data_IF_847926345527
#
_entry.id   IF_847926345527
#
_cell.length_a   1.000
_cell.length_b   1.000
_cell.length_c   1.000
_cell.angle_alpha   90.00
_cell.angle_beta   90.00
_cell.angle_gamma   90.00
#
_symmetry.space_group_name_H-M   'P 1'
#
loop_
_entity.id
_entity.type
_entity.pdbx_description
1 polymer ?
#
# COMPACT_ATOMS: atom_id res chain seq x y z
N UNK A 1 -58.72 23.28 -17.90
CA UNK A 1 -56.86 23.38 -16.42
C UNK A 1 -55.99 23.04 -17.68
N UNK A 2 -55.43 24.31 -18.27
CA UNK A 2 -54.61 24.20 -19.22
C UNK A 2 -53.14 23.71 -18.52
N UNK A 3 -52.66 22.25 -19.06
CA UNK A 3 -51.20 21.78 -18.51
C UNK A 3 -50.25 22.87 -19.98
N UNK A 4 -49.73 23.79 -19.34
CA UNK A 4 -48.73 24.02 -19.95
C UNK A 4 -47.15 23.24 -20.06
N UNK A 5 -46.90 23.05 -20.54
CA UNK A 5 -45.49 22.26 -20.76
C UNK A 5 -44.25 23.08 -20.91
N UNK A 6 -43.48 23.33 -19.80
CA UNK A 6 -41.69 24.12 -20.03
C UNK A 6 -41.30 23.02 -20.52
N UNK A 7 -40.42 23.27 -21.63
CA UNK A 7 -39.25 23.49 -22.69
C UNK A 7 -37.84 23.62 -21.79
N UNK A 8 -37.47 22.55 -21.18
CA UNK A 8 -35.77 23.30 -20.70
C UNK A 8 -35.01 22.92 -21.48
N UNK A 9 -34.35 24.05 -22.30
CA UNK A 9 -33.12 24.35 -23.13
C UNK A 9 -31.93 23.90 -22.21
N UNK A 10 -31.49 22.31 -22.81
CA UNK A 10 -29.82 22.67 -22.28
C UNK A 10 -28.73 23.12 -23.16
N UNK A 11 -28.27 24.14 -22.73
CA UNK A 11 -27.28 24.55 -23.56
C UNK A 11 -25.88 23.71 -23.12
N UNK A 12 -25.58 22.81 -24.08
CA UNK A 12 -24.06 22.37 -24.09
C UNK A 12 -23.23 22.91 -24.64
N UNK A 13 -21.93 23.60 -23.15
CA UNK A 13 -21.04 24.12 -23.35
C UNK A 13 -19.47 22.71 -23.53
N UNK A 14 -19.74 22.56 -24.25
CA UNK A 14 -18.38 21.92 -24.72
C UNK A 14 -17.08 22.24 -24.69
N UNK A 15 -16.27 21.80 -23.59
CA UNK A 15 -15.19 22.11 -23.05
C UNK A 15 -14.14 21.44 -23.08
N UNK A 16 -13.46 21.26 -24.44
CA UNK A 16 -12.35 20.60 -24.97
C UNK A 16 -11.09 21.09 -24.11
N UNK A 17 -10.21 20.29 -23.28
CA UNK A 17 -8.69 20.81 -23.22
C UNK A 17 -7.66 20.56 -23.98
N UNK A 18 -6.79 21.15 -24.26
CA UNK A 18 -5.91 21.31 -24.84
C UNK A 18 -4.78 20.63 -24.06
N UNK A 19 -4.56 19.38 -24.55
CA UNK A 19 -3.24 18.84 -23.38
C UNK A 19 -1.91 19.61 -24.59
N UNK A 20 -1.30 20.25 -24.11
CA UNK A 20 0.18 20.92 -24.53
C UNK A 20 0.95 20.02 -23.85
N UNK A 21 1.80 19.12 -24.65
CA UNK A 21 2.80 18.00 -24.47
C UNK A 21 4.18 18.63 -24.11
N UNK A 22 4.51 19.09 -22.91
CA UNK A 22 6.27 19.31 -23.22
C UNK A 22 6.95 18.17 -22.70
N UNK A 23 7.93 18.13 -23.95
CA UNK A 23 8.78 16.93 -24.41
C UNK A 23 10.25 17.66 -22.90
N UNK A 24 10.54 16.95 -21.87
CA UNK A 24 11.98 17.33 -21.33
C UNK A 24 13.20 16.79 -22.16
N UNK A 25 14.45 17.28 -22.53
CA UNK A 25 15.36 16.46 -22.67
C UNK A 25 16.05 15.84 -22.08
N UNK A 26 16.69 14.47 -22.42
CA UNK A 26 17.28 13.78 -21.47
C UNK A 26 18.80 14.54 -21.07
N UNK A 27 19.37 15.20 -19.83
CA UNK A 27 20.47 15.39 -19.67
C UNK A 27 21.72 13.83 -19.22
N UNK A 28 22.13 13.44 -19.90
CA UNK A 28 23.54 12.76 -19.44
C UNK A 28 23.77 11.92 -18.59
N UNK A 29 24.12 11.06 -18.69
CA UNK A 29 24.96 10.48 -17.59
C UNK A 29 26.39 10.75 -17.29
N UNK A 30 26.76 11.74 -16.42
CA UNK A 30 28.12 11.54 -16.40
C UNK A 30 29.35 10.25 -16.20
N UNK A 31 30.15 10.08 -16.99
CA UNK A 31 31.27 8.77 -17.07
C UNK A 31 32.06 8.53 -15.57
N UNK A 32 32.25 7.71 -15.18
CA UNK A 32 33.11 6.92 -14.37
C UNK A 32 34.49 7.51 -13.97
N UNK A 33 34.90 7.95 -13.17
CA UNK A 33 36.56 7.92 -12.70
C UNK A 33 37.15 7.09 -11.75
N UNK A 34 37.67 6.11 -12.42
CA UNK A 34 38.48 4.62 -12.00
C UNK A 34 39.83 5.55 -11.24
N UNK A 35 39.94 5.42 -10.05
CA UNK A 35 41.37 5.88 -10.08
C UNK A 35 41.90 4.65 -8.97
N UNK A 36 42.31 3.33 -9.57
CA UNK A 36 43.30 2.43 -8.86
C UNK A 36 44.62 3.48 -8.92
N UNK A 37 44.58 2.72 -7.13
CA UNK A 37 46.42 3.26 -6.31
C UNK A 37 46.77 2.20 -5.86
N UNK A 38 47.30 1.22 -6.24
CA UNK A 38 48.45 0.28 -5.97
C UNK A 38 49.52 0.62 -4.72
N UNK A 39 49.45 -0.13 -3.87
CA UNK A 39 50.23 -0.91 -3.03
C UNK A 39 51.67 0.34 -2.34
N UNK A 40 51.73 0.15 -1.52
CA UNK A 40 52.54 -0.05 -0.23
C UNK A 40 52.33 -0.98 0.57
N UNK A 41 53.30 -1.81 0.80
CA UNK A 41 53.53 -3.51 1.21
C UNK A 41 54.96 -3.21 2.47
N UNK A 42 54.75 -3.10 3.71
CA UNK A 42 55.46 -3.13 4.88
C UNK A 42 55.45 -4.43 5.63
N UNK A 43 56.44 -4.90 6.00
CA UNK A 43 56.91 -6.17 6.02
C UNK A 43 57.66 -6.28 7.85
N UNK A 44 56.45 -6.57 8.67
CA UNK A 44 57.47 -7.93 10.42
C UNK A 44 56.43 -8.28 10.83
N UNK A 45 56.41 -9.59 11.01
CA UNK A 45 57.17 -9.98 12.78
C UNK A 45 55.65 -10.01 13.47
N UNK A 46 54.83 -11.14 14.09
CA UNK A 46 55.21 -12.41 14.52
C UNK A 46 54.09 -13.04 14.97
N UNK A 47 53.94 -13.96 14.96
CA UNK A 47 52.70 -15.15 15.70
C UNK A 47 52.47 -14.76 16.93
N UNK A 48 50.70 -14.67 17.09
CA UNK A 48 50.42 -15.43 18.41
C UNK A 48 48.86 -16.19 17.69
N UNK A 49 49.16 -17.60 17.93
CA UNK A 49 47.65 -18.51 17.77
C UNK A 49 47.08 -18.64 18.57
N UNK A 50 45.65 -18.01 18.65
CA UNK A 50 45.02 -18.09 19.77
C UNK A 50 43.60 -18.56 18.89
N UNK A 51 43.27 -19.13 18.22
CA UNK A 51 41.68 -19.81 17.91
C UNK A 51 40.57 -19.60 18.81
N UNK A 52 39.84 -18.64 18.92
CA UNK A 52 38.42 -18.76 19.43
C UNK A 52 37.86 -17.33 18.97
N UNK A 53 37.06 -17.52 17.66
CA UNK A 53 35.61 -16.40 17.70
C UNK A 53 34.95 -17.23 16.72
N UNK A 54 34.35 -17.88 17.68
CA UNK A 54 32.86 -18.75 17.22
C UNK A 54 31.98 -17.91 18.05
N UNK A 55 30.77 -17.59 16.84
CA UNK A 55 29.51 -16.46 17.12
C UNK A 55 29.70 -15.20 16.95
N UNK A 56 29.66 -14.95 15.88
CA UNK A 56 28.72 -13.63 15.57
C UNK A 56 28.50 -13.65 14.17
N UNK A 57 28.06 -14.62 13.42
CA UNK A 57 27.40 -15.12 12.27
C UNK A 57 25.95 -15.24 12.83
N UNK A 58 24.98 -14.86 13.17
CA UNK A 58 23.51 -15.39 13.46
C UNK A 58 22.71 -13.82 13.49
N UNK A 59 22.28 -12.64 12.60
CA UNK A 59 21.73 -11.81 12.80
C UNK A 59 21.73 -10.61 11.72
N UNK A 60 22.46 -11.23 10.97
CA UNK A 60 22.24 -10.58 8.99
C UNK A 60 21.20 -11.06 8.31
N UNK A 61 20.37 -12.08 8.70
CA UNK A 61 19.37 -12.39 8.28
C UNK A 61 18.20 -11.84 7.82
N UNK A 62 17.95 -11.21 8.64
CA UNK A 62 16.37 -10.36 8.42
C UNK A 62 16.42 -8.98 7.78
N UNK A 63 17.55 -8.18 7.72
CA UNK A 63 17.41 -7.20 6.61
C UNK A 63 17.28 -7.69 5.56
N UNK A 64 16.32 -8.07 5.09
CA UNK A 64 15.05 -7.65 3.72
C UNK A 64 15.07 -6.47 3.66
N UNK A 65 15.66 -5.78 3.38
CA UNK A 65 15.67 -4.69 2.45
C UNK A 65 15.02 -4.38 1.43
N UNK A 66 14.07 -5.10 1.34
CA UNK A 66 12.74 -5.20 -0.15
C UNK A 66 13.16 -3.86 -0.52
N UNK A 67 13.63 -3.66 -1.76
CA UNK A 67 13.45 -2.64 -2.11
C UNK A 67 12.00 -2.34 -2.66
N UNK A 68 11.43 -1.26 -2.17
CA UNK A 68 9.97 -1.22 -2.74
C UNK A 68 10.16 -0.74 -4.10
N UNK A 69 10.13 -1.87 -5.18
CA UNK A 69 9.83 -1.87 -6.62
C UNK A 69 8.33 -1.59 -6.57
N UNK A 70 7.63 -0.42 -7.55
CA UNK A 70 6.52 -0.35 -8.07
C UNK A 70 5.89 -2.19 -8.24
N UNK A 71 4.50 -2.33 -7.47
CA UNK A 71 4.51 -3.56 -7.94
C UNK A 71 3.20 -2.91 -8.59
N UNK A 72 3.23 -3.56 -9.85
CA UNK A 72 2.02 -2.93 -10.81
C UNK A 72 1.13 -4.03 -10.85
N UNK A 73 0.89 -5.16 -10.09
CA UNK A 73 -0.39 -5.80 -9.96
C UNK A 73 -1.39 -5.51 -9.74
N UNK A 74 -1.67 -3.74 -9.42
CA UNK A 74 -2.92 -3.17 -8.95
C UNK A 74 -3.27 -2.79 -10.32
N UNK A 75 -2.48 -2.51 -11.75
CA UNK A 75 -2.86 -2.30 -12.91
C UNK A 75 -2.77 -3.56 -13.70
N UNK A 76 -2.43 -4.46 -13.49
CA UNK A 76 -3.17 -6.00 -14.15
C UNK A 76 -4.79 -6.16 -13.70
N UNK A 77 -5.35 -6.54 -15.45
CA UNK A 77 -6.53 -6.58 -15.21
C UNK A 77 -6.99 -7.84 -15.09
N UNK A 78 -6.26 -8.96 -14.48
CA UNK A 78 -6.73 -10.05 -14.12
C UNK A 78 -6.51 -11.22 -13.17
N UNK A 79 -6.78 -10.65 -11.48
CA UNK A 79 -6.90 -11.16 -10.49
C UNK A 79 -7.77 -12.34 -10.31
N UNK A 80 -7.16 -13.38 -10.92
CA UNK A 80 -8.31 -14.35 -10.60
C UNK A 80 -9.29 -14.80 -9.00
N UNK A 81 -10.22 -15.70 -8.90
CA UNK A 81 -11.05 -15.74 -7.79
C UNK A 81 -9.59 -16.19 -6.51
N UNK A 82 -9.69 -17.45 -7.20
CA UNK A 82 -8.46 -18.42 -6.61
C UNK A 82 -7.63 -17.15 -5.96
N UNK A 83 -6.72 -16.22 -6.78
CA UNK A 83 -6.03 -15.51 -6.09
C UNK A 83 -5.69 -14.53 -4.92
N UNK A 84 -7.67 -14.27 -4.97
CA UNK A 84 -8.10 -13.10 -4.55
C UNK A 84 -8.33 -13.74 -3.02
N UNK A 85 -8.44 -15.36 -2.90
CA UNK A 85 -9.27 -15.97 -1.98
C UNK A 85 -7.79 -16.35 -0.95
N UNK A 86 -6.68 -17.28 -1.58
CA UNK A 86 -6.25 -17.24 -0.97
C UNK A 86 -4.89 -16.01 -0.39
N UNK A 87 -4.50 -14.77 -1.31
CA UNK A 87 -4.38 -13.48 -0.78
C UNK A 87 -5.40 -12.61 0.30
N UNK A 88 -6.48 -12.88 0.32
CA UNK A 88 -7.30 -11.75 1.17
C UNK A 88 -7.12 -11.80 2.77
N UNK A 89 -6.41 -13.32 3.17
CA UNK A 89 -6.37 -12.84 4.57
C UNK A 89 -4.73 -12.26 4.98
N UNK A 90 -4.03 -12.61 4.18
CA UNK A 90 -2.53 -12.02 4.42
C UNK A 90 -2.93 -10.19 4.27
N UNK A 91 -3.66 -9.95 3.20
CA UNK A 91 -3.46 -8.50 3.07
C UNK A 91 -4.37 -7.89 4.01
N UNK A 92 -5.43 -8.97 4.80
CA UNK A 92 -6.15 -8.38 6.14
C UNK A 92 -5.14 -8.50 7.21
N UNK A 93 -4.51 -9.47 7.09
CA UNK A 93 -2.98 -9.10 8.46
C UNK A 93 -1.95 -7.78 8.39
N UNK A 94 -1.96 -7.72 6.98
CA UNK A 94 -1.09 -6.47 6.74
C UNK A 94 -1.80 -5.07 7.13
N UNK A 95 -2.76 -5.00 6.90
CA UNK A 95 -3.98 -3.59 7.31
C UNK A 95 -3.69 -3.75 8.77
N UNK A 96 -3.93 -4.80 9.90
CA UNK A 96 -3.73 -5.03 10.91
C UNK A 96 -2.54 -4.49 11.69
N UNK A 97 -1.18 -4.93 10.82
CA UNK A 97 -0.17 -4.70 11.55
C UNK A 97 0.74 -3.38 11.61
N UNK A 98 -0.59 -2.58 11.17
CA UNK A 98 0.06 -0.52 11.24
C UNK A 98 -0.12 -0.37 12.46
N UNK A 99 -0.88 -1.81 13.64
CA UNK A 99 -1.01 -0.95 15.07
C UNK A 99 0.59 -0.66 15.64
N UNK A 100 1.65 -1.55 14.99
CA UNK A 100 2.90 -1.06 15.46
C UNK A 100 3.23 0.35 15.26
N UNK A 101 2.94 1.02 14.28
CA UNK A 101 3.35 2.80 13.05
C UNK A 101 2.30 3.27 14.15
N UNK A 102 1.47 2.89 14.43
CA UNK A 102 0.02 3.97 15.29
C UNK A 102 0.56 4.07 16.84
N UNK A 103 0.88 3.07 17.49
CA UNK A 103 1.73 3.16 18.84
C UNK A 103 2.73 3.87 18.69
N UNK A 104 3.79 3.81 17.72
CA UNK A 104 4.92 4.92 17.41
C UNK A 104 4.63 5.90 17.51
N UNK A 105 3.52 6.19 16.93
CA UNK A 105 2.77 7.73 16.64
C UNK A 105 3.87 8.16 14.93
N UNK A 106 4.35 6.82 14.49
CA UNK A 106 4.80 7.22 13.25
C UNK A 106 3.94 7.51 11.92
N UNK A 107 3.38 8.51 12.33
CA UNK A 107 1.99 8.94 11.22
C UNK A 107 2.16 9.06 9.69
N UNK A 108 3.43 9.54 9.15
CA UNK A 108 3.45 9.49 8.20
C UNK A 108 3.87 7.61 7.35
N UNK A 109 4.52 6.66 7.97
CA UNK A 109 4.86 5.59 7.88
C UNK A 109 3.32 4.85 7.86
N UNK A 110 2.66 5.00 8.88
CA UNK A 110 1.35 4.57 9.30
C UNK A 110 0.24 5.20 7.90
N UNK A 111 0.19 6.14 7.02
CA UNK A 111 -0.18 6.71 6.00
C UNK A 111 0.25 5.72 4.95
N UNK A 112 1.37 5.35 4.76
CA UNK A 112 1.85 4.70 3.80
C UNK A 112 1.11 3.48 3.78
N UNK A 113 1.90 2.52 4.88
CA UNK A 113 1.70 1.03 5.28
C UNK A 113 -0.17 1.39 5.00
N UNK A 114 -0.68 1.58 5.48
CA UNK A 114 -2.31 1.68 5.01
C UNK A 114 -2.99 2.27 3.51
N UNK A 115 -2.22 3.01 3.36
CA UNK A 115 -2.30 2.88 1.49
C UNK A 115 -2.46 1.80 0.88
N UNK A 116 -1.31 1.29 1.04
CA UNK A 116 -0.28 0.01 0.26
C UNK A 116 -1.04 -1.01 0.53
N UNK A 117 -1.29 -1.56 1.93
CA UNK A 117 -2.30 -2.89 2.82
C UNK A 117 -3.51 -2.55 2.12
N UNK A 118 -4.04 -1.31 2.17
CA UNK A 118 -5.82 -1.21 1.86
C UNK A 118 -5.93 -1.38 0.66
N UNK A 119 -4.67 -0.88 -0.78
CA UNK A 119 -4.92 -1.15 -2.00
C UNK A 119 -5.32 -2.65 -2.40
N UNK A 120 -4.09 -3.56 -2.25
CA UNK A 120 -4.43 -4.80 -1.93
C UNK A 120 -5.60 -5.59 -1.61
N UNK A 121 -6.26 -5.34 -0.51
CA UNK A 121 -7.09 -6.19 -0.29
C UNK A 121 -8.59 -5.10 -0.63
N UNK A 122 -8.66 -3.81 -1.25
CA UNK A 122 -9.56 -3.66 -1.83
C UNK A 122 -9.82 -4.59 -3.32
N UNK A 123 -8.12 -4.95 -3.67
CA UNK A 123 -8.68 -5.81 -4.97
C UNK A 123 -9.41 -7.04 -4.42
N UNK A 124 -8.57 -7.78 -3.82
CA UNK A 124 -9.19 -9.02 -2.99
C UNK A 124 -10.30 -8.93 -3.39
N UNK A 125 -10.77 -8.12 -2.41
CA UNK A 125 -12.57 -8.63 -1.91
C UNK A 125 -13.73 -7.55 -2.91
N UNK A 126 -13.18 -6.61 -3.73
CA UNK A 126 -13.98 -6.21 -4.89
C UNK A 126 -13.56 -7.47 -6.05
N UNK A 127 -12.85 -8.53 -6.31
CA UNK A 127 -13.04 -9.73 -7.31
C UNK A 127 -13.60 -10.63 -6.51
N UNK A 128 -13.71 -10.66 -5.22
CA UNK A 128 -14.77 -11.74 -4.58
C UNK A 128 -15.91 -11.66 -4.46
N UNK A 129 -16.60 -10.27 -4.47
CA UNK A 129 -17.77 -9.85 -4.70
C UNK A 129 -18.22 -10.06 -5.81
N UNK A 130 -17.78 -9.43 -6.92
CA UNK A 130 -18.11 -9.62 -8.01
C UNK A 130 -18.45 -11.14 -8.30
N UNK A 131 -17.95 -12.06 -7.74
CA UNK A 131 -18.04 -13.40 -8.17
C UNK A 131 -19.09 -13.98 -7.60
N UNK A 132 -19.89 -12.91 -6.18
CA UNK A 132 -20.60 -14.18 -5.24
C UNK A 132 -21.70 -13.83 -6.21
N UNK A 133 -22.60 -14.89 -5.64
CA UNK A 133 -24.51 -14.78 -6.34
C UNK A 133 -25.12 -12.73 -5.93
N UNK A 134 -25.54 -12.93 -6.90
CA UNK A 134 -26.57 -11.47 -6.91
C UNK A 134 -26.92 -11.22 -5.89
N UNK A 135 -27.52 -12.43 -4.75
CA UNK A 135 -28.37 -12.04 -3.52
C UNK A 135 -27.21 -11.63 -2.23
N UNK A 136 -25.81 -11.97 -2.60
CA UNK A 136 -24.89 -11.79 -1.43
C UNK A 136 -24.19 -10.24 -1.63
N UNK A 137 -24.31 -10.25 -3.43
CA UNK A 137 -23.10 -9.03 -3.19
C UNK A 137 -23.83 -7.53 -2.60
N UNK A 138 -25.01 -6.84 -2.42
CA UNK A 138 -25.54 -5.92 -1.15
C UNK A 138 -24.75 -5.93 0.31
N UNK A 139 -24.92 -6.94 0.47
CA UNK A 139 -24.72 -7.38 1.92
C UNK A 139 -23.09 -7.30 2.21
N UNK A 140 -22.70 -7.97 1.19
CA UNK A 140 -21.05 -7.63 0.95
C UNK A 140 -20.35 -5.91 0.56
N UNK A 141 -21.25 -5.45 0.11
CA UNK A 141 -20.37 -3.99 -0.76
C UNK A 141 -20.98 -3.21 0.37
N UNK A 142 -22.10 -3.49 1.33
CA UNK A 142 -22.17 -2.60 2.55
C UNK A 142 -20.72 -2.96 3.55
N UNK A 143 -20.33 -3.76 3.78
CA UNK A 143 -19.48 -4.29 4.56
C UNK A 143 -17.90 -3.65 4.21
N UNK A 144 -17.90 -3.63 2.85
CA UNK A 144 -16.86 -3.21 2.18
C UNK A 144 -16.53 -1.45 1.64
N UNK A 145 -17.62 -1.07 2.32
CA UNK A 145 -17.88 0.28 2.42
C UNK A 145 -17.66 0.93 3.59
N UNK A 146 -18.46 -0.15 4.64
CA UNK A 146 -17.97 0.09 6.23
C UNK A 146 -16.24 -0.09 6.51
N UNK A 147 -15.68 -1.00 6.42
CA UNK A 147 -14.49 -0.83 6.25
C UNK A 147 -13.60 -0.11 5.93
N UNK A 148 -13.72 0.43 4.03
CA UNK A 148 -12.74 1.13 3.55
C UNK A 148 -12.72 2.65 3.67
N UNK A 149 -13.84 3.44 4.46
CA UNK A 149 -14.68 4.04 4.85
C UNK A 149 -13.85 4.41 6.05
N UNK A 150 -13.29 3.44 6.92
CA UNK A 150 -12.91 3.69 8.01
C UNK A 150 -11.31 3.95 7.43
N UNK A 151 -11.02 3.01 6.90
CA UNK A 151 -9.37 3.66 6.61
C UNK A 151 -9.04 4.42 6.02
N UNK A 152 -10.24 5.26 5.06
CA UNK A 152 -10.31 6.77 4.80
C UNK A 152 -10.30 7.42 5.39
N UNK A 153 -10.91 7.44 7.00
CA UNK A 153 -11.02 8.16 7.79
C UNK A 153 -9.73 8.40 9.04
N UNK A 154 -8.62 6.95 9.21
CA UNK A 154 -7.75 6.78 9.25
C UNK A 154 -6.59 7.49 8.68
N UNK A 155 -6.80 7.64 7.57
CA UNK A 155 -5.96 8.12 6.64
C UNK A 155 -5.63 9.61 6.91
N UNK A 156 -7.06 10.33 7.19
CA UNK A 156 -7.36 11.75 7.37
C UNK A 156 -6.55 11.96 8.83
N UNK A 157 -7.24 11.28 10.44
CA UNK A 157 -7.00 11.24 11.37
C UNK A 157 -5.47 11.49 11.34
N UNK A 158 -4.24 10.48 10.70
CA UNK A 158 -2.95 10.33 10.93
C UNK A 158 -2.54 11.66 10.13
N UNK A 159 -2.77 12.04 9.02
CA UNK A 159 -2.92 13.13 8.38
C UNK A 159 -2.76 14.39 9.35
N UNK A 160 -3.57 14.54 10.04
CA UNK A 160 -4.55 15.62 11.34
C UNK A 160 -3.16 15.50 12.31
N UNK A 161 -2.39 14.29 12.19
CA UNK A 161 -2.08 13.90 13.79
C UNK A 161 -3.16 13.75 15.12
N UNK A 162 -4.55 13.07 14.72
CA UNK A 162 -5.39 13.13 15.99
C UNK A 162 -5.42 11.67 16.08
N UNK A 163 -4.61 11.50 17.49
CA UNK A 163 -4.36 10.35 17.68
C UNK A 163 -5.81 9.19 18.29
N UNK A 164 -6.80 9.94 19.01
CA UNK A 164 -8.34 9.60 19.80
C UNK A 164 -9.11 8.95 18.56
N UNK A 165 -8.98 10.07 17.59
CA UNK A 165 -9.25 9.68 16.00
C UNK A 165 -8.74 8.49 15.25
N UNK A 166 -7.65 8.41 14.98
CA UNK A 166 -6.68 7.49 14.89
C UNK A 166 -6.80 5.54 15.41
N UNK A 167 -7.48 5.63 16.75
CA UNK A 167 -7.48 4.95 17.71
C UNK A 167 -9.23 4.43 17.55
N UNK A 168 -10.32 5.19 17.20
CA UNK A 168 -11.56 4.97 17.21
C UNK A 168 -11.72 4.38 15.91
N UNK A 169 -10.99 4.65 14.69
CA UNK A 169 -10.76 4.16 12.93
C UNK A 169 -10.13 2.80 13.23
N UNK A 170 -9.24 3.03 13.92
CA UNK A 170 -8.37 1.80 14.15
C UNK A 170 -9.28 0.44 14.29
N UNK A 171 -9.59 0.36 15.87
CA UNK A 171 -10.72 -0.49 16.51
C UNK A 171 -12.41 -0.43 15.74
N UNK A 172 -12.78 0.52 14.95
CA UNK A 172 -13.11 -0.08 13.60
C UNK A 172 -13.07 -1.01 12.58
N UNK A 173 -11.46 -0.68 11.96
CA UNK A 173 -11.04 -1.54 11.20
C UNK A 173 -10.63 -2.59 11.39
N UNK A 174 -10.34 -3.08 12.50
CA UNK A 174 -10.26 -4.70 13.15
C UNK A 174 -12.07 -5.42 13.04
N UNK A 175 -12.56 -4.58 13.50
CA UNK A 175 -14.55 -5.05 13.51
C UNK A 175 -15.00 -5.43 12.01
N UNK A 176 -14.60 -4.91 10.95
CA UNK A 176 -14.99 -4.37 10.10
C UNK A 176 -14.55 -5.62 9.00
N UNK A 177 -12.89 -5.59 9.35
CA UNK A 177 -11.70 -7.07 9.00
C UNK A 177 -12.82 -8.18 9.16
N UNK A 178 -13.16 -8.08 10.30
CA UNK A 178 -13.22 -9.68 11.14
C UNK A 178 -15.08 -9.88 10.15
N UNK A 179 -15.79 -8.74 10.49
CA UNK A 179 -17.22 -8.71 9.77
C UNK A 179 -16.95 -9.53 8.62
N UNK A 180 -16.66 -8.73 7.47
CA UNK A 180 -16.46 -9.34 6.07
C UNK A 180 -15.99 -10.54 5.68
N UNK A 181 -14.77 -11.10 6.73
CA UNK A 181 -13.83 -12.00 6.15
C UNK A 181 -14.83 -13.58 6.75
N UNK A 182 -15.75 -13.01 8.03
CA UNK A 182 -16.76 -13.68 8.33
C UNK A 182 -17.86 -14.09 7.38
N UNK A 183 -18.06 -13.38 6.28
CA UNK A 183 -18.67 -13.77 4.83
C UNK A 183 -18.44 -14.19 3.28
N UNK A 184 -16.89 -14.20 3.53
CA UNK A 184 -16.29 -14.19 2.17
C UNK A 184 -16.03 -15.87 2.14
#
# INVERSE_FOLDING_TARGET
MALRSFIVQSNLTQITPNFTCCVKPPSQSRKMHEKVFLSNVSRRIMMVASMTSVLLAGEAIFNNQVANGFDFRFVAPDQTIEEADDGIRGHAQALLQIKALIESESWGETQKALRQSSSFLKQDIYTIIQNKPGSERPQLRKLYSNLFNNVTRLDYAARNKDASRVWQCYENIVIAVNDILSRI
#
